data_IF_828602848972
#
_entry.id   IF_828602848972
#
_cell.length_a   1.000
_cell.length_b   1.000
_cell.length_c   1.000
_cell.angle_alpha   90.00
_cell.angle_beta   90.00
_cell.angle_gamma   90.00
#
_symmetry.space_group_name_H-M   'P 1'
#
loop_
_entity.id
_entity.type
_entity.pdbx_description
1 polymer ?
#
# COMPACT_ATOMS: atom_id res chain seq x y z
N UNK A 1 15.09 -30.24 4.96
CA UNK A 1 16.21 -29.83 4.59
C UNK A 1 16.35 -28.65 6.11
N UNK A 2 17.23 -28.38 6.31
CA UNK A 2 17.62 -27.21 7.29
C UNK A 2 17.56 -25.74 7.33
N UNK A 3 16.63 -25.27 8.06
CA UNK A 3 16.53 -23.66 7.82
C UNK A 3 17.58 -22.86 8.38
N UNK A 4 18.34 -22.22 7.51
CA UNK A 4 19.21 -21.71 8.04
C UNK A 4 19.30 -20.05 7.83
N UNK A 5 19.38 -18.84 8.81
CA UNK A 5 19.56 -17.49 8.68
C UNK A 5 20.16 -17.12 7.53
N UNK A 6 20.08 -16.38 6.75
CA UNK A 6 21.20 -15.80 5.46
C UNK A 6 21.57 -14.44 5.33
N UNK A 7 20.46 -13.71 6.28
CA UNK A 7 20.53 -11.99 6.52
C UNK A 7 19.46 -11.73 7.49
N UNK A 8 19.65 -10.99 8.25
CA UNK A 8 18.73 -9.74 8.99
C UNK A 8 19.04 -8.28 8.88
N UNK A 9 17.91 -7.40 8.66
CA UNK A 9 17.73 -6.22 8.38
C UNK A 9 16.94 -5.49 9.19
N UNK A 10 16.59 -3.88 9.40
CA UNK A 10 15.73 -3.71 9.81
C UNK A 10 15.27 -2.30 9.52
N UNK A 11 13.79 -2.21 9.15
CA UNK A 11 13.61 -0.36 8.98
C UNK A 11 12.51 -0.15 9.87
N UNK A 12 12.49 1.49 9.85
CA UNK A 12 11.36 2.17 11.27
C UNK A 12 10.20 1.91 10.68
N UNK A 13 9.44 1.67 11.78
CA UNK A 13 7.93 1.59 12.03
C UNK A 13 6.88 -0.06 11.63
N UNK A 14 6.08 0.16 11.26
CA UNK A 14 5.61 -1.25 11.24
C UNK A 14 4.42 -1.82 10.27
N UNK A 15 5.12 -2.16 9.81
CA UNK A 15 4.05 -3.27 8.40
C UNK A 15 2.34 -3.29 9.02
N UNK A 16 1.76 -3.09 7.77
CA UNK A 16 0.31 -3.38 8.31
C UNK A 16 0.00 -4.86 8.67
N UNK A 17 -0.10 -5.56 7.15
CA UNK A 17 -0.07 -7.08 6.97
C UNK A 17 1.01 -7.92 6.29
N UNK A 18 0.66 -8.64 5.77
CA UNK A 18 1.60 -9.87 4.63
C UNK A 18 1.51 -8.83 3.46
N UNK A 19 0.92 -8.35 3.32
CA UNK A 19 0.95 -7.31 1.80
C UNK A 19 1.55 -6.17 1.42
N UNK A 20 1.95 -5.69 2.66
CA UNK A 20 2.93 -4.79 3.09
C UNK A 20 4.48 -5.03 2.68
N UNK A 21 4.46 -6.22 2.51
CA UNK A 21 5.82 -7.12 1.92
C UNK A 21 5.77 -7.70 0.69
N UNK A 22 6.74 -7.73 -0.07
CA UNK A 22 6.93 -8.07 -1.60
C UNK A 22 8.50 -8.30 -1.92
N UNK A 23 8.71 -9.21 -2.75
CA UNK A 23 9.60 -9.99 -3.28
C UNK A 23 9.88 -9.77 -4.32
N UNK A 24 10.79 -9.24 -5.34
CA UNK A 24 11.28 -9.08 -6.69
C UNK A 24 12.80 -8.96 -6.83
N UNK A 25 13.20 -9.62 -8.03
CA UNK A 25 14.57 -9.85 -8.36
C UNK A 25 15.69 -9.87 -7.35
N UNK A 26 15.51 -10.00 -6.38
CA UNK A 26 16.40 -10.65 -4.78
C UNK A 26 16.31 -8.81 -4.03
N UNK A 27 15.15 -7.91 -4.57
CA UNK A 27 15.26 -7.32 -3.27
C UNK A 27 13.59 -7.48 -2.65
N UNK A 28 13.62 -6.76 -1.70
CA UNK A 28 12.80 -6.93 -0.67
C UNK A 28 12.23 -5.58 -0.72
N UNK A 29 10.97 -5.48 -0.74
CA UNK A 29 9.74 -4.11 -0.57
C UNK A 29 9.25 -4.43 0.50
N UNK A 30 9.23 -3.37 1.01
CA UNK A 30 8.27 -3.15 2.70
C UNK A 30 7.70 -1.67 3.11
N UNK A 31 6.29 -1.84 2.96
CA UNK A 31 5.77 -0.37 3.62
C UNK A 31 5.71 -0.58 4.94
N UNK A 32 5.31 0.78 5.56
CA UNK A 32 5.25 1.18 7.33
C UNK A 32 4.88 1.91 7.65
N UNK A 33 4.29 1.76 8.56
CA UNK A 33 3.60 3.13 9.45
C UNK A 33 4.61 3.28 10.15
N UNK A 34 5.16 4.51 10.89
CA UNK A 34 5.95 5.21 11.47
C UNK A 34 5.46 5.94 12.29
N UNK A 35 5.51 5.78 13.40
CA UNK A 35 4.45 6.06 14.87
C UNK A 35 5.82 6.75 15.53
N UNK A 36 5.81 8.15 15.99
CA UNK A 36 6.67 9.14 16.41
C UNK A 36 5.90 9.02 17.90
N UNK A 37 7.51 8.52 18.86
CA UNK A 37 7.07 8.84 20.34
C UNK A 37 6.59 10.03 21.02
N UNK A 38 5.62 10.18 21.68
CA UNK A 38 5.25 11.62 22.05
C UNK A 38 4.02 11.96 21.48
N UNK A 39 4.00 12.01 20.15
CA UNK A 39 2.54 12.79 19.08
C UNK A 39 1.42 11.56 18.62
N UNK A 40 0.95 11.97 18.00
CA UNK A 40 -0.20 11.74 17.20
C UNK A 40 -0.18 11.42 15.97
N UNK A 41 1.31 12.16 15.28
CA UNK A 41 1.65 12.01 14.17
C UNK A 41 2.26 10.74 14.29
N UNK A 42 1.85 10.61 12.88
CA UNK A 42 2.61 9.10 11.71
C UNK A 42 2.84 9.57 10.52
N UNK A 43 3.97 8.68 9.65
CA UNK A 43 4.63 8.82 8.65
C UNK A 43 4.33 7.31 8.10
N UNK A 44 4.23 8.05 6.86
CA UNK A 44 4.36 6.15 6.31
C UNK A 44 4.93 6.28 5.09
N UNK A 45 5.95 4.98 5.39
CA UNK A 45 7.40 5.18 4.12
C UNK A 45 7.41 3.82 3.83
N UNK A 46 8.24 3.65 2.35
CA UNK A 46 7.85 2.58 1.70
C UNK A 46 9.71 2.14 1.64
N UNK A 47 10.56 1.06 1.88
CA UNK A 47 11.64 0.66 1.70
C UNK A 47 11.97 -0.43 0.48
N UNK A 48 13.07 -0.19 0.15
CA UNK A 48 13.65 -1.25 -1.07
C UNK A 48 15.24 -1.66 -0.50
N UNK A 49 14.98 -3.13 -0.07
CA UNK A 49 16.44 -3.69 0.60
C UNK A 49 17.00 -4.66 -0.42
N UNK A 50 18.36 -4.83 -0.58
CA UNK A 50 18.69 -5.68 -1.30
C UNK A 50 18.88 -7.09 -0.27
N UNK A 51 19.93 -8.26 -1.32
CA UNK A 51 19.46 -9.51 -0.89
C UNK A 51 20.11 -9.83 0.89
N UNK A 52 20.97 -8.61 0.94
CA UNK A 52 21.48 -8.60 2.43
C UNK A 52 20.46 -8.14 3.44
N UNK A 53 19.84 -7.75 3.04
CA UNK A 53 18.78 -6.67 4.20
C UNK A 53 19.47 -5.67 4.34
N UNK A 54 19.87 -4.50 3.56
CA UNK A 54 20.29 -3.50 3.65
C UNK A 54 19.52 -2.63 2.74
N UNK A 55 19.24 -1.09 3.40
CA UNK A 55 18.09 -0.26 2.69
C UNK A 55 18.97 0.06 1.42
N UNK A 56 18.28 0.00 0.51
CA UNK A 56 19.01 0.37 -1.29
C UNK A 56 18.51 1.85 -1.05
N UNK A 57 17.14 1.69 -1.00
CA UNK A 57 16.32 3.12 -1.28
C UNK A 57 15.01 3.11 -0.37
N UNK A 58 14.54 4.21 -0.85
CA UNK A 58 13.81 4.60 0.65
C UNK A 58 12.30 6.23 -0.64
N UNK A 59 11.14 5.87 0.03
CA UNK A 59 9.87 7.02 -0.24
C UNK A 59 9.54 6.93 1.28
N UNK A 60 9.82 8.17 1.77
CA UNK A 60 9.69 8.51 3.54
C UNK A 60 8.25 10.10 4.01
N UNK A 61 7.75 9.77 4.50
CA UNK A 61 6.78 10.98 5.20
C UNK A 61 5.56 11.03 4.42
N UNK A 62 5.34 9.83 3.30
CA UNK A 62 4.12 9.86 2.58
C UNK A 62 2.56 10.23 3.92
N UNK A 63 1.96 10.75 3.56
CA UNK A 63 0.73 11.36 4.08
C UNK A 63 0.36 11.59 5.75
N UNK A 64 1.66 12.57 5.73
CA UNK A 64 1.68 12.60 7.27
C UNK A 64 0.52 12.54 8.17
N UNK A 65 0.76 12.02 9.14
CA UNK A 65 -0.53 12.04 10.12
C UNK A 65 -2.10 11.43 9.65
N UNK A 66 -1.59 10.44 8.67
CA UNK A 66 -2.79 9.00 8.44
C UNK A 66 -1.51 7.67 8.95
N UNK A 67 -2.42 6.37 8.37
CA UNK A 67 -1.87 5.21 8.50
C UNK A 67 -2.14 4.51 7.17
N UNK A 68 -0.88 3.37 6.93
CA UNK A 68 -1.64 2.49 5.98
C UNK A 68 -2.73 1.73 6.11
N UNK A 69 -3.73 1.40 4.90
CA UNK A 69 -4.72 0.68 5.37
C UNK A 69 -4.53 -0.29 3.99
N UNK A 70 -4.09 -0.56 3.14
CA UNK A 70 -3.66 -1.50 1.92
C UNK A 70 -2.28 -1.03 0.98
N UNK A 71 -1.52 -2.25 0.92
CA UNK A 71 -0.79 -2.10 0.03
C UNK A 71 -0.84 -3.03 -1.20
N UNK A 72 -0.54 -3.13 -2.12
CA UNK A 72 -0.05 -4.18 -3.26
C UNK A 72 1.16 -3.33 -3.70
N UNK A 73 1.65 -4.41 -4.82
CA UNK A 73 2.56 -4.67 -5.65
C UNK A 73 2.71 -4.87 -6.40
N UNK A 74 2.59 -4.29 -7.53
CA UNK A 74 2.62 -5.21 -9.21
C UNK A 74 3.48 -4.77 -10.61
N UNK A 75 4.42 -5.10 -10.70
CA UNK A 75 5.73 -5.51 -11.05
C UNK A 75 7.01 -4.06 -10.25
N UNK A 76 7.15 -3.15 -11.29
CA UNK A 76 8.22 -2.47 -10.51
C UNK A 76 7.52 -1.68 -10.10
N UNK A 77 6.54 -1.14 -9.28
CA UNK A 77 4.99 -0.59 -8.82
C UNK A 77 4.83 -0.48 -7.43
N UNK A 78 4.40 0.34 -6.85
CA UNK A 78 3.93 0.21 -5.32
C UNK A 78 2.62 1.00 -5.21
N UNK A 79 1.46 0.55 -4.66
CA UNK A 79 0.49 1.17 -4.36
C UNK A 79 -0.05 0.92 -2.78
N UNK A 80 -0.23 2.42 -2.58
CA UNK A 80 -0.31 2.46 -0.91
C UNK A 80 -1.95 3.16 -0.44
N UNK A 81 -2.94 3.22 0.09
CA UNK A 81 -4.06 3.51 0.60
C UNK A 81 -3.61 3.71 1.68
N UNK A 82 -3.33 5.18 2.01
CA UNK A 82 -3.60 5.73 3.84
C UNK A 82 -4.87 5.98 4.06
N UNK A 83 -5.25 6.08 5.27
CA UNK A 83 -6.58 7.19 5.65
C UNK A 83 -6.20 7.74 7.17
N UNK A 84 -7.36 8.99 7.16
CA UNK A 84 -7.74 9.21 8.27
C UNK A 84 -9.07 10.14 8.23
N UNK A 85 -9.35 10.50 7.05
CA UNK A 85 -10.57 11.33 7.04
C UNK A 85 -10.81 11.06 5.02
N UNK A 86 -9.67 11.32 4.40
CA UNK A 86 -9.76 10.58 2.48
C UNK A 86 -8.61 10.43 2.43
N UNK A 87 -9.23 9.18 1.68
CA UNK A 87 -8.20 7.91 0.85
C UNK A 87 -7.08 8.96 0.11
N UNK A 88 -5.62 9.18 0.48
CA UNK A 88 -4.95 8.98 -1.25
C UNK A 88 -4.89 7.50 -1.49
N UNK A 89 -4.87 7.05 -2.84
CA UNK A 89 -4.40 6.01 -3.20
C UNK A 89 -2.68 6.68 -4.09
N UNK A 90 -1.63 6.61 -3.33
CA UNK A 90 -0.36 6.64 -3.53
C UNK A 90 0.56 5.70 -4.37
N UNK A 91 0.96 6.54 -5.95
CA UNK A 91 1.64 5.25 -6.69
C UNK A 91 3.42 5.23 -6.68
N UNK A 92 4.00 4.48 -5.97
CA UNK A 92 5.41 4.67 -6.34
C UNK A 92 5.91 3.76 -7.36
N UNK A 93 7.17 4.47 -8.15
CA UNK A 93 7.81 3.77 -8.91
C UNK A 93 9.02 3.18 -8.42
N UNK A 94 9.45 2.00 -8.45
CA UNK A 94 10.11 1.07 -8.36
C UNK A 94 11.26 0.30 -9.05
N UNK A 95 11.35 1.27 -9.90
CA UNK A 95 11.62 0.81 -10.84
C UNK A 95 13.10 1.01 -11.19
N UNK A 96 13.91 1.76 -9.96
CA UNK A 96 15.42 2.10 -9.51
C UNK A 96 15.33 1.78 -8.18
N UNK A 97 15.53 0.53 -7.76
CA UNK A 97 15.69 0.33 -5.96
C UNK A 97 16.41 0.82 -5.36
N UNK A 98 17.65 2.14 -5.51
CA UNK A 98 18.24 3.48 -5.57
C UNK A 98 17.65 4.34 -5.18
N UNK A 99 16.51 4.63 -5.86
CA UNK A 99 15.74 5.90 -6.14
C UNK A 99 14.56 5.71 -6.73
N UNK A 100 13.40 5.08 -5.73
CA UNK A 100 12.08 5.15 -5.60
C UNK A 100 11.57 6.36 -5.14
N UNK A 101 10.66 6.38 -5.80
CA UNK A 101 9.58 7.70 -6.11
C UNK A 101 8.29 7.55 -6.02
N UNK A 102 7.27 8.70 -5.62
CA UNK A 102 6.18 8.92 -5.50
C UNK A 102 5.66 9.56 -6.57
N UNK A 103 4.81 8.75 -7.55
CA UNK A 103 4.88 9.20 -9.06
C UNK A 103 3.62 9.89 -9.63
N UNK A 104 2.62 9.83 -8.34
CA UNK A 104 1.17 9.59 -8.47
C UNK A 104 0.34 9.70 -7.50
N UNK A 105 -0.86 10.27 -7.20
CA UNK A 105 -2.09 10.44 -5.82
C UNK A 105 -3.03 10.52 -6.53
N UNK A 106 -3.66 9.81 -6.11
CA UNK A 106 -5.52 9.85 -6.11
C UNK A 106 -6.45 9.78 -4.94
N UNK A 107 -7.04 11.07 -4.56
CA UNK A 107 -7.66 11.06 -3.69
C UNK A 107 -9.23 10.71 -3.81
N UNK A 108 -9.85 9.46 -3.00
CA UNK A 108 -11.23 9.82 -2.25
C UNK A 108 -11.90 9.73 -2.05
N UNK A 109 -13.09 9.55 -2.08
CA UNK A 109 -14.19 9.73 -0.79
C UNK A 109 -14.51 8.09 -0.36
N UNK A 110 -14.13 8.16 1.16
CA UNK A 110 -14.04 6.27 1.84
C UNK A 110 -12.93 6.25 2.14
N UNK A 111 -13.00 4.89 2.27
CA UNK A 111 -11.56 4.22 2.06
C UNK A 111 -11.37 2.68 1.89
N UNK A 112 -10.12 1.76 1.67
CA UNK A 112 -10.38 0.66 0.90
C UNK A 112 -9.76 0.06 1.37
N UNK A 113 -9.43 -1.00 2.37
CA UNK A 113 -8.95 -2.39 3.25
C UNK A 113 -8.40 -3.09 2.14
N UNK A 114 -8.60 -3.63 1.09
CA UNK A 114 -7.72 -4.36 0.35
C UNK A 114 -7.90 -4.05 -1.16
N UNK A 115 -6.59 -4.17 -1.73
CA UNK A 115 -6.68 -4.16 -2.82
C UNK A 115 -5.68 -5.49 -3.75
N UNK A 116 -6.55 -5.78 -4.58
CA UNK A 116 -6.26 -6.51 -5.57
C UNK A 116 -5.87 -5.94 -6.85
N UNK A 117 -5.24 -6.84 -7.52
CA UNK A 117 -4.07 -6.48 -8.50
C UNK A 117 -5.03 -6.87 -9.94
N UNK A 118 -5.74 -6.68 -11.28
CA UNK A 118 -6.42 -6.50 -12.28
C UNK A 118 -6.07 -6.31 -13.67
N UNK A 119 -5.00 -7.68 -13.87
CA UNK A 119 -3.82 -7.37 -14.96
C UNK A 119 -2.93 -6.51 -14.36
N UNK A 120 -2.21 -5.81 -15.22
CA UNK A 120 -1.00 -4.83 -14.62
C UNK A 120 -1.11 -3.20 -14.90
N UNK A 121 -2.45 -2.83 -15.42
CA UNK A 121 -2.93 -1.80 -15.31
C UNK A 121 -4.08 -1.40 -14.72
N UNK A 122 -4.58 -2.43 -13.70
CA UNK A 122 -5.94 -1.86 -13.04
C UNK A 122 -5.70 -2.58 -11.66
N UNK A 123 -6.34 -1.80 -10.28
CA UNK A 123 -6.44 -2.81 -9.17
C UNK A 123 -8.23 -2.35 -9.03
N UNK A 124 -8.64 -3.47 -7.98
CA UNK A 124 -9.26 -3.53 -7.64
C UNK A 124 -9.46 -3.32 -5.92
N UNK A 125 -10.26 -1.61 -5.38
CA UNK A 125 -10.27 -1.63 -4.09
C UNK A 125 -11.68 -2.06 -3.74
N UNK A 126 -11.31 -2.60 -2.39
CA UNK A 126 -12.77 -3.06 -1.57
C UNK A 126 -12.16 -2.22 -0.27
N UNK A 127 -13.51 -1.56 0.10
CA UNK A 127 -13.87 -1.23 1.82
C UNK A 127 -14.96 -0.46 1.52
N UNK A 128 -14.79 0.46 2.58
CA UNK A 128 -15.93 1.10 2.70
C UNK A 128 -16.51 2.82 2.25
N UNK A 129 -17.66 2.76 2.31
CA UNK A 129 -17.77 4.48 1.15
C UNK A 129 -18.21 5.62 2.65
N UNK A 130 -17.97 6.58 2.26
CA UNK A 130 -18.08 7.18 3.36
C UNK A 130 -19.36 7.52 4.36
N UNK A 131 -20.65 6.79 4.34
CA UNK A 131 -21.52 6.42 4.49
C UNK A 131 -21.90 5.01 5.57
N UNK A 132 -20.48 4.46 5.57
CA UNK A 132 -20.06 3.14 5.84
C UNK A 132 -21.02 1.96 5.43
N UNK A 133 -21.12 2.15 4.03
CA UNK A 133 -21.45 0.90 3.10
C UNK A 133 -20.73 0.41 2.77
N UNK A 134 -20.43 -0.93 2.17
CA UNK A 134 -19.67 -1.75 1.42
C UNK A 134 -19.20 -0.65 0.09
N UNK A 135 -17.90 -0.97 -0.43
CA UNK A 135 -17.20 0.08 -1.43
C UNK A 135 -16.84 -0.86 -2.29
N UNK A 136 -16.94 -0.87 -3.64
CA UNK A 136 -15.77 -1.47 -5.11
C UNK A 136 -15.40 -0.52 -6.02
N UNK A 137 -14.14 -0.46 -5.35
CA UNK A 137 -13.98 0.46 -6.74
C UNK A 137 -12.74 -0.14 -7.88
N UNK A 138 -12.81 0.46 -8.98
CA UNK A 138 -11.82 0.03 -9.80
C UNK A 138 -10.83 1.17 -10.27
N UNK A 139 -9.85 1.11 -10.06
CA UNK A 139 -8.70 2.27 -10.47
C UNK A 139 -8.29 1.93 -11.81
N UNK A 140 -7.83 2.73 -12.39
CA UNK A 140 -6.78 2.52 -13.73
C UNK A 140 -6.06 3.28 -13.45
N UNK A 141 -4.54 2.50 -13.37
CA UNK A 141 -3.37 3.15 -13.25
C UNK A 141 -2.38 2.41 -14.01
N UNK A 142 -2.89 2.54 -15.48
CA UNK A 142 -2.35 2.78 -16.38
C UNK A 142 -1.08 3.74 -16.74
N UNK A 143 -1.24 5.12 -16.46
CA UNK A 143 -0.89 6.35 -16.46
C UNK A 143 -0.02 6.26 -14.94
N UNK A 144 0.77 6.21 -14.03
CA UNK A 144 1.03 6.09 -12.97
C UNK A 144 1.37 7.48 -12.30
N UNK A 145 1.49 8.85 -13.29
CA UNK A 145 1.25 9.69 -12.72
C UNK A 145 -0.05 10.55 -12.49
N UNK A 146 -1.21 9.85 -13.18
CA UNK A 146 -2.49 10.16 -13.23
C UNK A 146 -3.08 9.23 -12.97
N UNK A 147 -3.18 8.41 -11.93
CA UNK A 147 -3.96 6.99 -11.40
C UNK A 147 -5.47 7.71 -11.49
N UNK A 148 -6.73 7.13 -12.24
CA UNK A 148 -8.01 7.32 -12.12
C UNK A 148 -8.73 6.50 -11.60
N UNK A 149 -9.86 6.93 -11.15
CA UNK A 149 -11.25 6.13 -10.78
C UNK A 149 -11.92 5.57 -12.17
N UNK A 150 -12.02 4.36 -12.50
CA UNK A 150 -12.42 3.44 -13.59
C UNK A 150 -13.66 3.38 -13.92
N UNK A 151 -14.06 2.70 -12.62
CA UNK A 151 -15.60 2.87 -12.01
C UNK A 151 -15.44 2.24 -10.82
N UNK A 152 -16.93 2.89 -10.36
CA UNK A 152 -17.14 2.18 -8.24
C UNK A 152 -18.24 1.78 -8.53
N UNK A 153 -18.78 0.69 -6.95
CA UNK A 153 -19.97 -0.12 -6.68
C UNK A 153 -20.30 0.47 -5.47
N UNK A 154 -21.35 1.13 -4.58
CA UNK A 154 -21.63 0.87 -3.59
C UNK A 154 -22.64 0.12 -3.34
N UNK A 155 -22.15 -0.96 -1.93
CA UNK A 155 -23.01 -1.57 -1.61
C UNK A 155 -24.15 -1.61 -0.40
N UNK A 156 -25.97 -1.09 -0.95
CA UNK A 156 -26.48 -0.42 0.23
C UNK A 156 -26.19 -1.57 1.00
N UNK A 157 -26.48 -1.20 2.07
CA UNK A 157 -26.72 -2.07 3.40
C UNK A 157 -25.67 -3.37 3.65
N UNK A 158 -24.44 -3.65 3.18
CA UNK A 158 -23.51 -4.00 3.69
C UNK A 158 -22.43 -3.43 4.48
N UNK A 159 -21.54 -4.26 4.85
CA UNK A 159 -20.40 -4.25 5.69
C UNK A 159 -19.33 -5.33 4.97
N UNK A 160 -17.94 -4.56 5.05
CA UNK A 160 -17.01 -5.25 4.31
C UNK A 160 -15.69 -5.66 5.22
N UNK A 161 -16.89 -6.96 5.82
CA UNK A 161 -16.21 -7.65 7.17
C UNK A 161 -15.44 -8.71 6.87
N UNK A 162 -15.93 -9.03 5.65
CA UNK A 162 -14.50 -10.34 5.18
C UNK A 162 -13.63 -10.22 4.40
N UNK A 163 -13.34 -8.90 4.19
CA UNK A 163 -11.98 -8.48 3.71
C UNK A 163 -10.95 -7.95 4.85
N UNK A 164 -11.59 -7.51 5.91
CA UNK A 164 -10.73 -6.81 7.00
C UNK A 164 -10.80 -8.34 8.40
N UNK A 165 -11.86 -9.40 8.58
CA UNK A 165 -11.09 -10.33 9.05
C UNK A 165 -10.16 -11.52 8.17
N UNK A 166 -10.08 -11.79 7.18
CA UNK A 166 -9.77 -12.89 5.96
C UNK A 166 -8.99 -12.65 4.77
N UNK A 167 -7.45 -12.61 5.35
CA UNK A 167 -6.75 -12.32 4.31
C UNK A 167 -6.68 -13.24 3.19
N UNK A 168 -7.74 -14.32 3.08
CA UNK A 168 -7.73 -15.46 2.25
C UNK A 168 -9.00 -15.26 1.29
N UNK A 169 -9.41 -14.15 1.42
CA UNK A 169 -11.03 -13.71 0.71
C UNK A 169 -10.27 -13.32 -0.52
#
# INVERSE_FOLDING_TARGET
GELTQSAMGSVPGVPLDQFAFDEQGGELRIATTVMEADSEQSENDLYVLDENLEVQGSVQGMAAGQRVYAVRYIGDRGYVITYRQVDPLHVIDLSVPTAPEEVGTLKLPGFSEYLHPVGDEQLLGVGESQGGSGKVVLFDVSDPSTPQVADSLVLANTYSTAVSESHHA
#
